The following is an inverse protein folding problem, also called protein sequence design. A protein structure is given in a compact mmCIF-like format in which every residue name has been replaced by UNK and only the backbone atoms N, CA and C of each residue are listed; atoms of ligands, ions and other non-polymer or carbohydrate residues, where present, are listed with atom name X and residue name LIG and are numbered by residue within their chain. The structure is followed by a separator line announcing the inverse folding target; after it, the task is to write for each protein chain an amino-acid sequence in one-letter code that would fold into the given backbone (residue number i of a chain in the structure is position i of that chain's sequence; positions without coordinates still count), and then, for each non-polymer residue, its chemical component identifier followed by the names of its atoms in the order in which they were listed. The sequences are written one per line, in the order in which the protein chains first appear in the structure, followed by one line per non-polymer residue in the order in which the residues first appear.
data_IF_077180664953
#
_entry.id   IF_077180664953
#
_cell.length_a   1.000
_cell.length_b   1.000
_cell.length_c   1.000
_cell.angle_alpha   90.00
_cell.angle_beta   90.00
_cell.angle_gamma   90.00
#
_symmetry.space_group_name_H-M   'P 1'
#
loop_
_entity.id
_entity.type
_entity.pdbx_description
1 polymer ?
#
# COMPACT_ATOMS: atom_id res chain seq x y z
N UNK A 1 -9.83 -14.08 -12.96
CA UNK A 1 -8.18 -13.97 -12.44
C UNK A 1 -8.12 -13.32 -11.49
N UNK A 2 -7.53 -12.42 -10.72
CA UNK A 2 -7.48 -12.44 -9.34
C UNK A 2 -8.66 -11.44 -8.81
N UNK A 3 -9.33 -12.03 -7.52
CA UNK A 3 -10.35 -11.24 -6.87
C UNK A 3 -9.94 -10.12 -6.04
N UNK A 4 -10.60 -8.75 -6.00
CA UNK A 4 -10.35 -8.08 -4.82
C UNK A 4 -11.23 -7.41 -3.78
N UNK A 5 -11.51 -7.78 -2.69
CA UNK A 5 -12.71 -7.49 -2.21
C UNK A 5 -12.27 -6.07 -1.37
N UNK A 6 -13.41 -5.17 -1.48
CA UNK A 6 -13.30 -3.76 -0.73
C UNK A 6 -14.47 -3.53 0.29
N UNK A 7 -13.65 -3.45 1.44
CA UNK A 7 -15.01 -3.33 2.54
C UNK A 7 -15.34 -1.83 2.59
N UNK A 8 -16.27 -1.64 2.54
CA UNK A 8 -16.52 0.01 1.80
C UNK A 8 -16.05 0.09 0.72
N UNK A 9 -16.63 1.83 0.61
CA UNK A 9 -16.23 2.44 -0.58
C UNK A 9 -14.91 3.58 -0.81
N UNK A 10 -15.01 4.18 -1.92
CA UNK A 10 -13.90 5.07 -2.07
C UNK A 10 -13.96 5.92 -0.86
N UNK A 11 -13.10 6.79 -0.32
CA UNK A 11 -13.30 7.68 0.45
C UNK A 11 -13.56 8.78 0.02
N UNK A 12 -14.60 9.57 0.17
CA UNK A 12 -15.61 10.97 -0.44
C UNK A 12 -14.31 11.69 -1.00
N UNK A 13 -15.10 12.15 -1.82
CA UNK A 13 -14.61 12.69 -2.92
C UNK A 13 -13.27 12.69 -3.46
N UNK A 14 -12.33 12.21 -3.26
CA UNK A 14 -11.17 11.14 -3.72
C UNK A 14 -11.13 11.00 -5.27
N UNK A 15 -10.52 11.32 -6.32
CA UNK A 15 -11.11 11.05 -7.56
C UNK A 15 -9.86 9.80 -8.06
N UNK A 16 -8.57 9.78 -7.77
CA UNK A 16 -7.44 9.15 -8.36
C UNK A 16 -7.88 7.54 -8.01
N UNK A 17 -8.57 7.06 -7.04
CA UNK A 17 -8.72 5.95 -6.35
C UNK A 17 -10.08 5.51 -6.72
N UNK A 18 -10.65 6.34 -7.43
CA UNK A 18 -11.65 5.74 -8.44
C UNK A 18 -11.87 5.24 -9.44
N UNK A 19 -12.67 5.00 -10.26
CA UNK A 19 -12.94 4.52 -11.60
C UNK A 19 -13.16 3.39 -12.03
N UNK A 20 -13.18 2.89 -13.40
CA UNK A 20 -13.72 2.22 -14.06
C UNK A 20 -13.50 0.57 -13.94
N UNK A 21 -14.21 0.06 -13.21
CA UNK A 21 -13.69 -1.28 -12.60
C UNK A 21 -14.18 -2.30 -13.90
N UNK A 22 -15.05 -2.13 -14.68
CA UNK A 22 -15.33 -2.94 -15.32
C UNK A 22 -14.78 -2.75 -16.72
N UNK A 23 -13.96 -1.87 -17.31
CA UNK A 23 -12.72 -1.49 -17.80
C UNK A 23 -11.71 -1.98 -17.45
N UNK A 24 -11.52 -1.95 -16.47
CA UNK A 24 -10.28 -2.67 -15.65
C UNK A 24 -10.66 -4.37 -15.72
N UNK A 25 -11.33 -4.65 -15.21
CA UNK A 25 -11.81 -6.40 -15.41
C UNK A 25 -11.59 -6.42 -17.29
N UNK A 26 -11.88 -5.92 -17.84
CA UNK A 26 -12.06 -6.48 -19.45
C UNK A 26 -10.58 -6.39 -19.47
N UNK A 27 -10.02 -5.33 -19.42
CA UNK A 27 -8.22 -4.99 -19.49
C UNK A 27 -7.37 -5.90 -18.62
N UNK A 28 -7.82 -6.52 -17.82
CA UNK A 28 -6.90 -7.10 -17.01
C UNK A 28 -7.37 -8.28 -16.63
N UNK A 29 -8.25 -8.66 -16.04
CA UNK A 29 -9.10 -9.86 -16.08
C UNK A 29 -9.10 -10.04 -14.66
N UNK A 30 -8.97 -9.37 -13.43
CA UNK A 30 -9.25 -9.09 -12.29
C UNK A 30 -10.49 -8.66 -12.14
N UNK A 31 -10.75 -8.96 -11.28
CA UNK A 31 -12.73 -8.72 -10.35
C UNK A 31 -12.33 -8.04 -9.26
N UNK A 32 -13.15 -6.60 -9.26
CA UNK A 32 -13.14 -6.04 -8.19
C UNK A 32 -14.89 -5.92 -7.46
N UNK A 33 -14.63 -6.42 -5.76
CA UNK A 33 -16.30 -6.57 -5.57
C UNK A 33 -16.32 -5.87 -4.81
N UNK A 34 -17.27 -4.97 -4.05
CA UNK A 34 -17.51 -4.53 -2.64
C UNK A 34 -18.13 -5.71 -1.86
N UNK A 35 -17.78 -5.72 -0.10
CA UNK A 35 -18.58 -6.55 0.80
C UNK A 35 -19.12 -5.35 1.85
N UNK A 36 -20.11 -5.48 2.22
CA UNK A 36 -20.48 -4.55 3.25
C UNK A 36 -19.37 -4.57 4.52
N UNK A 37 -19.27 -3.58 5.38
CA UNK A 37 -18.61 -4.02 6.35
C UNK A 37 -18.96 -5.01 7.67
N UNK A 38 -20.17 -5.07 7.55
CA UNK A 38 -21.17 -5.82 8.43
C UNK A 38 -20.64 -7.29 8.29
N UNK A 39 -20.45 -7.59 7.09
CA UNK A 39 -20.01 -9.11 6.42
C UNK A 39 -19.10 -9.49 6.84
N UNK A 40 -18.00 -8.59 7.09
CA UNK A 40 -16.39 -8.70 7.62
C UNK A 40 -16.54 -8.51 9.14
N UNK A 41 -17.68 -7.79 9.73
CA UNK A 41 -17.45 -8.34 11.27
C UNK A 41 -18.20 -8.91 11.74
N UNK A 42 -19.19 -9.98 10.89
CA UNK A 42 -19.98 -10.99 11.61
C UNK A 42 -19.05 -12.45 11.52
N UNK A 43 -17.68 -12.48 10.67
CA UNK A 43 -16.66 -12.96 10.70
C UNK A 43 -15.72 -13.06 11.68
N UNK A 44 -14.90 -11.59 12.15
CA UNK A 44 -14.44 -11.17 13.27
C UNK A 44 -15.03 -11.52 14.21
N UNK A 45 -16.21 -11.46 14.36
CA UNK A 45 -17.02 -11.99 16.07
C UNK A 45 -16.71 -13.38 16.13
N UNK A 46 -17.05 -14.21 15.08
CA UNK A 46 -17.26 -15.37 15.10
C UNK A 46 -15.84 -15.67 15.42
N UNK A 47 -14.42 -15.66 15.63
CA UNK A 47 -12.72 -15.96 16.28
C UNK A 47 -13.06 -16.24 17.46
N UNK A 48 -12.21 -17.31 17.50
CA UNK A 48 -12.01 -18.36 18.81
C UNK A 48 -11.12 -17.58 19.90
N UNK A 49 -11.50 -18.08 20.98
CA UNK A 49 -10.24 -17.56 22.29
C UNK A 49 -9.47 -18.80 21.85
N UNK A 50 -9.21 -19.65 20.94
CA UNK A 50 -8.03 -20.51 20.85
C UNK A 50 -7.10 -19.93 19.78
N UNK A 51 -8.12 -19.39 18.87
CA UNK A 51 -7.29 -19.06 17.76
C UNK A 51 -6.29 -17.68 17.85
N UNK A 52 -7.37 -16.91 19.01
CA UNK A 52 -6.62 -15.43 19.52
C UNK A 52 -5.54 -15.83 20.01
N UNK A 53 -5.63 -16.67 20.99
CA UNK A 53 -4.41 -16.86 21.85
C UNK A 53 -3.13 -17.46 21.45
N UNK A 54 -3.81 -18.65 20.50
CA UNK A 54 -2.60 -18.68 19.11
C UNK A 54 -2.27 -17.55 18.41
N UNK A 55 -2.27 -16.56 17.98
CA UNK A 55 -2.18 -15.80 17.13
C UNK A 55 -1.53 -14.69 18.00
N UNK A 56 -1.87 -14.13 19.62
CA UNK A 56 -0.82 -13.52 19.96
C UNK A 56 -0.03 -14.31 20.65
N UNK A 57 0.32 -15.57 20.85
CA UNK A 57 1.70 -16.34 20.92
C UNK A 57 2.62 -16.10 20.04
N UNK A 58 2.13 -15.95 18.71
CA UNK A 58 2.87 -15.90 17.38
C UNK A 58 3.58 -14.69 16.94
N UNK A 59 2.40 -13.37 17.87
CA UNK A 59 3.06 -12.12 17.67
C UNK A 59 4.16 -11.68 19.08
N UNK A 60 4.16 -12.46 19.79
CA UNK A 60 4.88 -12.27 21.10
C UNK A 60 6.51 -13.11 20.75
N UNK A 61 6.61 -14.37 19.98
CA UNK A 61 7.17 -14.59 18.97
C UNK A 61 8.01 -14.09 17.94
N UNK A 62 7.42 -13.01 17.10
CA UNK A 62 7.91 -13.14 16.10
C UNK A 62 8.21 -11.44 16.18
N UNK A 63 7.58 -10.43 16.99
CA UNK A 63 7.65 -8.83 17.40
C UNK A 63 8.46 -8.93 18.52
N UNK A 64 8.97 -6.86 19.02
CA UNK A 64 9.28 -6.92 19.86
C UNK A 64 7.78 -6.45 20.44
N UNK A 65 7.32 -6.39 21.63
CA UNK A 65 6.33 -5.64 21.90
C UNK A 65 6.58 -4.24 22.82
N UNK A 66 5.62 -3.44 22.25
CA UNK A 66 5.67 -1.96 23.59
C UNK A 66 5.08 -2.39 24.27
N UNK A 67 5.76 -1.75 25.73
CA UNK A 67 5.30 -1.81 27.59
C UNK A 67 3.76 -1.75 27.79
N UNK A 68 3.44 -1.22 26.43
CA UNK A 68 1.70 -0.42 26.92
C UNK A 68 1.12 -1.69 26.24
N UNK A 69 1.59 -2.47 25.50
CA UNK A 69 0.98 -3.83 24.49
C UNK A 69 1.22 -5.53 24.87
N UNK A 70 2.47 -4.87 26.03
CA UNK A 70 2.75 -6.50 26.85
C UNK A 70 1.49 -6.77 27.31
N UNK A 71 1.75 -8.08 28.28
CA UNK A 71 0.56 -8.70 28.94
C UNK A 71 0.55 -7.59 30.22
N UNK A 72 -1.13 -7.16 30.78
CA UNK A 72 -1.15 -6.58 31.63
C UNK A 72 -0.87 -4.78 31.05
N UNK A 73 -0.18 -4.45 30.16
CA UNK A 73 -0.09 -3.25 29.43
C UNK A 73 -1.49 -2.79 29.66
N UNK A 74 -1.49 -1.18 29.22
CA UNK A 74 -2.84 -0.56 29.14
C UNK A 74 -3.35 -0.96 27.56
N UNK A 75 -3.27 -1.02 26.78
CA UNK A 75 -3.38 -1.35 25.54
C UNK A 75 -3.41 -2.78 24.88
N UNK A 76 -3.50 -3.91 25.84
CA UNK A 76 -3.60 -5.10 25.46
C UNK A 76 -4.21 -5.56 25.00
N UNK A 77 -5.89 -5.39 25.63
CA UNK A 77 -7.30 -5.23 24.65
C UNK A 77 -7.03 -4.66 23.43
N UNK A 78 -6.76 -3.47 23.30
CA UNK A 78 -6.33 -2.91 21.49
C UNK A 78 -5.77 -4.24 20.93
N UNK A 79 -4.73 -4.75 21.44
CA UNK A 79 -3.84 -5.93 20.10
C UNK A 79 -4.57 -7.17 20.25
N UNK A 80 -5.63 -7.69 21.45
CA UNK A 80 -6.36 -8.72 21.09
C UNK A 80 -7.52 -8.38 20.14
N UNK A 81 -7.96 -7.11 19.82
CA UNK A 81 -8.92 -7.02 19.26
C UNK A 81 -8.09 -6.62 17.47
N UNK A 82 -6.95 -6.11 17.61
CA UNK A 82 -6.24 -6.72 16.47
C UNK A 82 -6.00 -7.99 15.61
N UNK A 83 -5.87 -9.06 16.95
CA UNK A 83 -5.73 -10.14 16.48
C UNK A 83 -6.72 -10.72 15.92
N UNK A 84 -8.69 -10.41 16.69
CA UNK A 84 -9.60 -10.39 16.21
C UNK A 84 -9.95 -10.59 14.68
N UNK A 85 -9.36 -8.99 14.60
CA UNK A 85 -9.67 -8.65 13.23
C UNK A 85 -8.54 -9.31 11.93
N UNK A 86 -7.91 -9.56 12.28
CA UNK A 86 -6.61 -10.44 11.65
C UNK A 86 -7.06 -11.54 10.86
N UNK A 87 -7.47 -12.76 12.16
CA UNK A 87 -8.35 -13.77 12.20
C UNK A 87 -9.52 -13.73 11.23
N UNK A 88 -10.36 -12.67 11.73
CA UNK A 88 -11.84 -12.24 10.55
C UNK A 88 -11.49 -12.21 8.85
N UNK A 89 -10.32 -11.21 8.51
CA UNK A 89 -9.82 -10.78 7.33
C UNK A 89 -9.78 -12.19 6.77
N UNK A 90 -8.15 -12.37 7.64
CA UNK A 90 -7.56 -14.05 6.74
C UNK A 90 -8.61 -14.58 5.89
N UNK A 91 -9.91 -15.65 7.24
CA UNK A 91 -10.49 -16.11 7.03
C UNK A 91 -11.62 -16.13 5.92
N UNK A 92 -12.19 -14.47 5.72
CA UNK A 92 -13.40 -13.59 4.85
C UNK A 92 -12.25 -13.81 3.16
N UNK A 93 -10.93 -13.35 3.37
CA UNK A 93 -10.48 -13.56 2.23
C UNK A 93 -9.85 -15.14 1.57
N UNK A 94 -9.47 -16.19 2.57
CA UNK A 94 -9.07 -17.15 1.91
C UNK A 94 -10.69 -18.22 1.67
N UNK A 95 -11.52 -18.14 2.09
CA UNK A 95 -12.76 -18.57 2.02
C UNK A 95 -13.37 -17.74 0.13
N UNK A 96 -13.09 -16.38 0.11
CA UNK A 96 -13.71 -16.02 -1.15
C UNK A 96 -12.71 -15.80 -2.30
N UNK A 97 -11.03 -16.90 -1.68
CA UNK A 97 -10.36 -16.78 -2.73
C UNK A 97 -10.07 -15.53 -3.42
N UNK A 98 -9.64 -14.14 -2.66
CA UNK A 98 -9.30 -12.91 -2.77
C UNK A 98 -7.45 -12.78 -2.43
N UNK A 99 -6.99 -11.93 -3.43
CA UNK A 99 -5.45 -12.02 -3.60
C UNK A 99 -5.25 -10.66 -3.19
N UNK A 100 -6.35 -9.87 -2.49
CA UNK A 100 -6.05 -8.43 -2.13
C UNK A 100 -7.45 -8.10 -1.46
N UNK A 101 -7.28 -6.68 -0.74
CA UNK A 101 -8.61 -6.14 -0.23
C UNK A 101 -8.19 -4.36 -0.34
N UNK A 102 -9.08 -3.93 -0.25
CA UNK A 102 -9.04 -2.19 0.64
C UNK A 102 -10.07 -2.22 1.64
N UNK A 103 -9.68 -1.56 2.80
CA UNK A 103 -10.46 -0.76 3.84
C UNK A 103 -11.00 0.68 3.30
N UNK A 104 -11.86 1.17 4.41
CA UNK A 104 -11.94 2.96 4.77
C UNK A 104 -12.33 3.33 5.49
N UNK A 105 -11.63 4.24 6.27
CA UNK A 105 -11.73 4.55 7.52
C UNK A 105 -13.27 5.73 8.01
N UNK A 106 -13.78 5.85 6.62
CA UNK A 106 -15.09 6.16 6.81
C UNK A 106 -16.14 5.41 7.06
N UNK A 107 -15.81 4.00 6.73
CA UNK A 107 -17.37 3.28 6.79
C UNK A 107 -16.26 1.73 7.99
N UNK A 108 -16.51 2.01 9.07
CA UNK A 108 -15.78 1.71 10.20
C UNK A 108 -17.18 0.78 10.99
N UNK A 109 -18.54 0.67 10.65
CA UNK A 109 -19.55 0.25 11.43
C UNK A 109 -18.88 -1.24 11.82
N UNK A 110 -19.64 -1.02 13.37
CA UNK A 110 -19.67 -2.86 13.88
C UNK A 110 -17.71 -2.88 13.82
N UNK A 111 -16.55 -2.09 13.34
CA UNK A 111 -15.31 -2.19 13.89
C UNK A 111 -14.97 -1.67 14.81
N UNK A 112 -14.05 -2.57 15.96
CA UNK A 112 -13.84 -1.85 17.10
C UNK A 112 -12.30 -0.60 16.88
N UNK A 113 -11.63 -0.70 15.63
CA UNK A 113 -10.11 -0.35 15.67
C UNK A 113 -10.32 -0.60 13.61
N UNK A 114 -9.47 0.42 13.22
CA UNK A 114 -9.13 0.19 11.99
C UNK A 114 -8.30 -0.73 11.63
N UNK A 115 -8.15 -1.46 10.79
CA UNK A 115 -7.58 -2.53 10.57
C UNK A 115 -6.09 -2.25 10.25
N UNK A 116 -5.05 -1.87 11.21
CA UNK A 116 -3.52 -1.81 11.19
C UNK A 116 -2.86 -2.94 10.83
N UNK A 117 -2.01 -3.27 12.18
CA UNK A 117 -1.28 -4.95 11.98
C UNK A 117 -1.92 -5.97 11.80
N UNK A 118 -3.60 -6.11 11.37
CA UNK A 118 -3.76 -7.46 10.33
C UNK A 118 -3.69 -7.06 8.79
N UNK A 119 -3.62 -5.56 8.75
CA UNK A 119 -3.44 -5.39 7.05
C UNK A 119 -1.53 -5.76 7.24
N UNK A 120 -1.14 -4.97 7.60
CA UNK A 120 0.75 -4.96 7.42
C UNK A 120 0.72 -6.45 7.30
N UNK A 121 0.34 -7.67 8.79
CA UNK A 121 1.01 -8.97 8.22
C UNK A 121 0.19 -9.54 6.88
N UNK A 122 -0.53 -9.80 6.37
CA UNK A 122 -1.50 -9.92 5.48
C UNK A 122 -0.51 -9.86 3.85
N UNK A 123 0.08 -8.27 4.26
CA UNK A 123 0.22 -7.69 3.07
C UNK A 123 1.94 -8.65 2.65
N UNK A 124 2.24 -8.78 3.98
CA UNK A 124 3.69 -9.57 4.16
C UNK A 124 3.61 -11.39 3.51
N UNK A 125 2.25 -11.95 3.94
CA UNK A 125 1.95 -12.72 3.22
C UNK A 125 1.43 -12.75 1.81
N UNK A 126 1.44 -11.39 1.51
CA UNK A 126 1.62 -11.51 -0.17
C UNK A 126 0.60 -10.77 -0.68
N UNK A 127 -0.51 -10.73 0.54
CA UNK A 127 -2.22 -10.13 -0.38
C UNK A 127 -1.76 -8.36 -0.56
N UNK A 128 -2.29 -8.11 -1.85
CA UNK A 128 -2.08 -6.89 -2.10
C UNK A 128 -3.49 -6.05 -1.04
N UNK A 129 -2.80 -4.84 -0.63
CA UNK A 129 -3.97 -3.97 0.02
C UNK A 129 -3.65 -2.26 -0.76
N UNK A 130 -4.43 -1.17 -0.44
CA UNK A 130 -4.02 -0.35 -0.14
C UNK A 130 -5.65 0.54 0.56
N UNK A 131 -5.15 1.66 0.95
CA UNK A 131 -6.72 1.95 2.28
C UNK A 131 -7.78 2.63 1.81
N UNK A 132 -8.08 3.61 1.87
CA UNK A 132 -9.55 4.45 1.40
C UNK A 132 -10.42 3.89 0.03
N UNK A 133 -10.38 3.15 -0.19
CA UNK A 133 -11.00 1.99 -0.78
C UNK A 133 -10.79 2.17 -2.49
N UNK A 134 -9.25 2.44 -2.33
CA UNK A 134 -8.34 2.39 -3.82
C UNK A 134 -8.36 1.00 -4.02
N UNK A 135 -9.04 1.09 -5.11
CA UNK A 135 -8.67 -1.02 -5.48
C UNK A 135 -8.02 -1.07 -6.76
N UNK A 136 -7.33 -0.35 -7.27
CA UNK A 136 -6.39 -0.31 -8.59
C UNK A 136 -4.69 -0.54 -8.11
N UNK A 137 -4.34 0.17 -6.78
CA UNK A 137 -3.25 -0.10 -5.73
C UNK A 137 -3.20 -1.55 -5.48
N UNK A 138 -3.89 -2.19 -4.89
CA UNK A 138 -3.95 -3.44 -4.47
C UNK A 138 -4.06 -4.33 -5.30
N UNK A 139 -4.17 -4.14 -6.70
CA UNK A 139 -4.15 -5.02 -7.41
C UNK A 139 -2.76 -4.90 -8.53
N UNK A 140 -2.46 -3.64 -8.56
CA UNK A 140 -0.64 -3.33 -8.78
C UNK A 140 0.13 -4.27 -7.71
N UNK A 141 0.17 -3.74 -6.38
CA UNK A 141 0.81 -4.44 -5.52
C UNK A 141 0.74 -5.63 -5.28
N UNK A 142 -0.12 -6.41 -5.71
CA UNK A 142 -0.01 -8.15 -5.82
C UNK A 142 0.26 -8.36 -7.37
N UNK A 143 -0.17 -7.79 -8.47
CA UNK A 143 0.73 -7.87 -9.69
C UNK A 143 2.28 -7.92 -9.38
N UNK A 144 2.86 -6.81 -8.74
CA UNK A 144 4.21 -6.66 -8.28
C UNK A 144 4.85 -7.84 -7.77
N UNK A 145 4.21 -8.32 -6.32
CA UNK A 145 3.94 -9.14 -5.37
C UNK A 145 4.41 -10.35 -5.94
N UNK A 146 3.76 -10.96 -7.26
CA UNK A 146 4.05 -11.77 -7.84
C UNK A 146 4.73 -12.34 -8.77
N UNK A 147 4.93 -10.91 -9.56
CA UNK A 147 5.98 -10.48 -10.57
C UNK A 147 7.64 -10.91 -10.10
N UNK A 148 7.69 -10.14 -8.53
CA UNK A 148 9.13 -10.25 -7.76
C UNK A 148 9.17 -11.76 -7.12
N UNK A 149 8.40 -12.63 -6.91
CA UNK A 149 8.40 -14.07 -6.68
C UNK A 149 9.84 -14.83 -7.07
N UNK A 150 11.08 -15.00 -5.67
CA UNK A 150 11.72 -15.57 -6.00
C UNK A 150 12.99 -14.65 -6.30
N UNK A 151 12.79 -12.93 -5.89
CA UNK A 151 13.69 -12.04 -6.57
C UNK A 151 14.01 -11.52 -4.87
N UNK A 152 15.42 -10.89 -4.70
CA UNK A 152 15.71 -10.45 -3.26
C UNK A 152 14.89 -8.95 -3.06
N UNK A 153 14.59 -8.58 -1.71
CA UNK A 153 13.23 -7.50 -1.91
C UNK A 153 12.10 -7.75 -1.95
N UNK A 154 11.49 -6.93 -2.08
CA UNK A 154 9.62 -6.98 -2.05
C UNK A 154 9.20 -5.71 -2.89
N UNK A 155 7.96 -5.70 -2.61
CA UNK A 155 7.12 -4.74 -3.43
C UNK A 155 5.93 -4.87 -2.17
N UNK A 156 5.53 -3.64 -1.35
CA UNK A 156 4.11 -3.29 -0.88
C UNK A 156 3.71 -2.09 -0.96
N UNK A 157 2.77 -1.54 -0.36
CA UNK A 157 1.58 -0.59 -0.71
C UNK A 157 2.39 1.00 -0.13
N UNK A 158 2.76 2.13 -0.45
CA UNK A 158 3.23 3.17 0.32
C UNK A 158 2.51 4.40 -0.39
N UNK A 159 2.74 5.46 0.11
CA UNK A 159 1.90 6.83 -0.01
C UNK A 159 3.10 7.47 0.10
N UNK A 160 3.12 8.70 -0.74
CA UNK A 160 4.53 10.14 -0.26
C UNK A 160 4.14 10.88 0.82
N UNK A 161 4.22 10.48 1.99
CA UNK A 161 3.84 11.04 3.27
C UNK A 161 4.20 12.94 3.66
N UNK A 162 5.46 13.27 3.40
CA UNK A 162 6.19 14.00 3.56
C UNK A 162 7.46 14.00 3.49
N UNK A 163 7.98 15.90 2.96
CA UNK A 163 9.42 15.58 2.27
C UNK A 163 10.16 17.08 3.47
N UNK A 164 11.55 16.13 3.33
CA UNK A 164 12.82 17.00 3.65
C UNK A 164 13.24 17.86 2.61
N UNK A 165 13.23 19.04 2.67
CA UNK A 165 13.84 19.77 2.03
C UNK A 165 15.46 20.08 2.42
N UNK A 166 16.11 19.67 2.39
CA UNK A 166 17.53 19.74 2.84
C UNK A 166 18.28 20.19 1.20
N UNK A 167 18.86 21.02 0.51
CA UNK A 167 19.17 21.23 -0.61
C UNK A 167 20.28 20.37 -1.09
N UNK A 168 21.17 20.07 0.38
CA UNK A 168 22.31 18.89 0.17
C UNK A 168 21.47 17.70 -0.14
N UNK A 169 20.79 17.24 0.80
CA UNK A 169 19.96 15.93 1.19
C UNK A 169 18.23 16.07 0.70
N UNK A 170 17.76 16.33 -0.67
CA UNK A 170 16.63 16.22 -0.32
C UNK A 170 15.99 14.57 -0.30
N UNK A 171 14.85 14.88 0.62
CA UNK A 171 14.09 13.21 0.47
C UNK A 171 12.38 13.72 1.00
N UNK A 172 11.77 12.12 0.31
CA UNK A 172 11.03 11.63 0.67
C UNK A 172 10.70 10.95 1.52
N UNK A 173 9.89 10.84 2.55
CA UNK A 173 9.36 10.29 3.78
C UNK A 173 8.03 9.70 3.24
N UNK A 174 7.70 7.94 3.12
CA UNK A 174 6.63 7.04 2.57
C UNK A 174 6.48 6.59 3.90
N UNK A 175 4.96 6.53 3.68
CA UNK A 175 4.79 5.61 5.28
C UNK A 175 3.10 5.24 4.37
N UNK A 176 2.11 5.30 5.75
CA UNK A 176 0.44 4.99 5.80
C UNK A 176 0.27 5.36 7.17
N UNK A 177 -1.16 5.87 7.13
CA UNK A 177 -2.07 5.81 8.55
C UNK A 177 -1.59 4.59 9.39
N UNK A 178 -1.46 3.22 8.96
CA UNK A 178 -1.13 2.64 9.95
C UNK A 178 -0.11 1.28 8.67
N UNK A 179 -0.66 1.41 7.18
CA UNK A 179 -0.37 -0.35 6.90
C UNK A 179 0.78 -0.34 5.84
N UNK A 180 1.84 -0.16 6.46
CA UNK A 180 3.59 -0.20 6.42
C UNK A 180 3.41 -1.74 6.05
N UNK A 181 4.01 -2.49 4.89
CA UNK A 181 4.82 -3.56 4.86
C UNK A 181 5.71 -4.36 5.85
N UNK A 182 5.49 -5.02 6.82
CA UNK A 182 7.09 -5.33 7.61
C UNK A 182 8.26 -6.18 6.42
N UNK A 183 7.80 -6.71 5.48
CA UNK A 183 8.41 -7.41 4.48
C UNK A 183 9.58 -6.39 3.78
N UNK A 184 9.29 -5.15 4.19
CA UNK A 184 10.21 -3.74 3.65
C UNK A 184 11.54 -3.70 4.87
N UNK A 185 11.22 -3.99 6.42
CA UNK A 185 11.76 -4.03 7.75
C UNK A 185 13.13 -4.22 7.57
N UNK A 186 13.44 -3.14 8.06
CA UNK A 186 15.60 -3.66 8.85
C UNK A 186 14.90 -4.03 10.49
N UNK A 187 15.41 -5.47 10.78
CA UNK A 187 15.36 -5.54 12.02
C UNK A 187 13.96 -6.11 12.21
N UNK A 188 14.33 -6.55 13.43
CA UNK A 188 12.64 -7.27 14.12
C UNK A 188 11.47 -5.67 14.42
N UNK A 189 10.59 -5.65 13.66
CA UNK A 189 9.59 -4.98 13.51
C UNK A 189 9.12 -4.64 15.09
N UNK A 190 8.39 -3.51 15.91
CA UNK A 190 7.89 -3.37 17.03
C UNK A 190 6.08 -3.24 17.05
N UNK A 191 5.58 -3.76 17.60
CA UNK A 191 4.46 -3.96 18.13
C UNK A 191 3.92 -2.75 18.83
N UNK A 192 3.28 -1.85 17.98
CA UNK A 192 2.52 -0.29 19.54
C UNK A 192 1.42 -0.31 19.42
N UNK A 193 0.76 0.17 20.48
CA UNK A 193 -0.50 1.34 20.19
C UNK A 193 -0.80 2.42 20.42
N UNK A 194 -0.78 3.52 19.93
CA UNK A 194 -1.29 4.92 19.73
C UNK A 194 -2.38 5.04 19.42
N UNK A 195 -2.86 6.47 19.74
CA UNK A 195 -3.99 7.30 19.28
C UNK A 195 -4.33 7.30 17.82
N UNK A 196 -5.05 7.28 16.84
CA UNK A 196 -5.75 7.99 15.83
C UNK A 196 -7.13 7.90 15.50
N UNK A 197 -7.03 9.44 15.23
CA UNK A 197 -8.36 10.07 15.17
C UNK A 197 -8.97 10.34 13.70
N UNK A 198 -8.37 9.63 12.85
CA UNK A 198 -9.33 9.41 11.36
C UNK A 198 -9.75 8.10 11.82
N UNK A 199 -11.12 8.03 11.50
CA UNK A 199 -12.28 6.93 11.40
C UNK A 199 -12.59 7.29 12.88
N UNK A 200 -12.24 7.65 14.11
CA UNK A 200 -13.11 7.74 15.16
C UNK A 200 -13.31 6.43 16.31
N UNK A 201 -12.18 5.48 16.08
CA UNK A 201 -12.32 4.48 16.30
C UNK A 201 -11.16 4.60 17.51
N UNK A 202 -11.40 3.04 18.50
CA UNK A 202 -9.83 2.62 19.71
C UNK A 202 -8.69 2.87 18.68
N UNK A 203 -8.10 3.43 19.65
CA UNK A 203 -5.99 3.31 19.22
C UNK A 203 -6.15 1.92 18.72
N UNK A 204 -5.44 2.04 17.35
CA UNK A 204 -5.13 0.90 16.37
C UNK A 204 -3.63 0.23 17.33
N UNK A 205 -3.57 -1.00 16.88
CA UNK A 205 -2.29 -1.81 17.29
C UNK A 205 -1.24 -1.94 15.63
N UNK A 206 -0.12 -1.44 15.53
CA UNK A 206 0.75 -1.37 14.33
C UNK A 206 2.11 -2.02 14.63
N UNK A 207 2.84 -2.42 13.50
CA UNK A 207 4.18 -2.12 13.54
C UNK A 207 4.88 -0.98 13.03
N UNK A 208 5.69 -1.41 13.69
CA UNK A 208 6.77 0.78 13.96
C UNK A 208 8.06 -0.21 13.44
N UNK A 209 8.62 0.46 12.53
CA UNK A 209 9.65 -0.14 11.91
C UNK A 209 10.42 0.63 10.96
N UNK A 210 11.87 0.69 10.70
CA UNK A 210 12.43 1.61 9.83
C UNK A 210 12.53 1.01 8.41
N UNK A 211 12.25 0.93 7.22
CA UNK A 211 12.25 0.56 5.83
C UNK A 211 13.53 0.55 5.44
N UNK A 212 14.14 -0.79 4.85
CA UNK A 212 15.31 -1.11 3.98
C UNK A 212 15.65 0.12 3.12
N UNK A 213 16.82 0.11 2.64
CA UNK A 213 17.34 1.26 1.52
C UNK A 213 17.65 0.40 0.05
N UNK A 214 18.13 1.23 -0.94
CA UNK A 214 18.30 0.63 -1.97
C UNK A 214 17.51 0.65 -3.13
N UNK A 215 18.22 0.37 -4.49
CA UNK A 215 18.30 0.44 -5.80
C UNK A 215 16.49 0.53 -5.85
N UNK A 216 15.21 1.26 -5.99
CA UNK A 216 13.87 1.22 -5.98
C UNK A 216 13.11 1.65 -6.87
N UNK A 217 11.73 1.36 -7.37
CA UNK A 217 10.76 2.54 -7.78
C UNK A 217 9.67 2.48 -7.12
N UNK A 218 8.76 3.69 -7.33
CA UNK A 218 7.54 3.78 -7.18
C UNK A 218 6.38 3.54 -8.14
N UNK A 219 5.76 2.83 -8.84
CA UNK A 219 4.77 2.46 -9.28
C UNK A 219 3.09 3.29 -9.19
N UNK A 220 2.21 3.52 -10.04
CA UNK A 220 0.85 4.05 -9.95
C UNK A 220 0.54 3.62 -11.44
N UNK A 221 -0.54 2.85 -10.91
CA UNK A 221 -1.95 2.61 -12.26
C UNK A 221 -2.63 3.48 -11.90
N UNK A 222 -2.76 4.44 -13.29
CA UNK A 222 -4.36 5.66 -13.13
C UNK A 222 -5.26 5.02 -14.09
N UNK A 223 -6.49 5.80 -13.71
CA UNK A 223 -7.58 5.65 -14.72
C UNK A 223 -7.64 6.87 -15.31
N UNK A 224 -7.47 7.36 -16.76
CA UNK A 224 -7.10 8.39 -17.54
C UNK A 224 -8.65 8.42 -18.01
N UNK A 225 -9.87 7.62 -17.66
CA UNK A 225 -11.34 7.79 -17.74
C UNK A 225 -11.44 7.03 -19.81
N UNK A 226 -10.19 7.29 -20.16
CA UNK A 226 -10.39 6.14 -21.86
C UNK A 226 -9.24 5.22 -21.53
N UNK A 227 -9.10 4.88 -20.76
CA UNK A 227 -7.65 4.27 -20.14
C UNK A 227 -6.96 4.17 -19.42
N UNK A 228 -6.18 3.11 -18.98
CA UNK A 228 -4.88 3.02 -18.07
C UNK A 228 -3.40 3.67 -18.73
N UNK A 229 -2.94 4.11 -17.40
CA UNK A 229 -1.45 4.85 -17.15
C UNK A 229 -0.82 4.33 -16.33
N UNK A 230 0.29 3.19 -16.63
CA UNK A 230 0.83 2.82 -15.85
C UNK A 230 2.09 3.70 -15.37
N UNK A 231 2.69 4.69 -14.03
CA UNK A 231 3.87 5.10 -13.97
C UNK A 231 4.08 5.19 -12.73
N UNK A 232 5.44 5.30 -13.59
CA UNK A 232 7.11 4.60 -13.07
C UNK A 232 8.03 5.60 -12.89
N UNK A 233 8.31 5.62 -10.99
CA UNK A 233 8.93 6.70 -11.33
C UNK A 233 10.65 5.82 -9.94
N UNK A 234 11.92 5.95 -11.14
CA UNK A 234 12.84 5.12 -10.31
C UNK A 234 13.32 6.37 -8.98
N UNK A 235 13.37 5.19 -7.81
CA UNK A 235 14.15 6.36 -6.76
C UNK A 235 14.88 5.52 -5.99
N UNK A 236 15.80 5.83 -5.16
CA UNK A 236 17.19 5.38 -4.05
C UNK A 236 16.37 5.33 -2.63
N UNK A 237 16.48 4.51 -2.22
CA UNK A 237 15.58 4.23 -0.79
C UNK A 237 17.39 4.51 -0.04
N UNK A 238 16.92 5.07 0.86
CA UNK A 238 18.13 5.59 1.55
C UNK A 238 17.95 4.94 3.62
N UNK A 239 18.49 5.29 4.26
CA UNK A 239 18.90 4.10 5.77
C UNK A 239 17.73 5.54 6.29
N UNK A 240 17.13 5.02 7.38
CA UNK A 240 16.64 6.03 8.53
C UNK A 240 17.94 6.10 9.45
N UNK A 241 18.52 7.46 10.00
CA UNK A 241 19.76 7.52 10.47
C UNK A 241 19.29 8.09 11.86
N UNK A 242 18.48 9.17 11.65
CA UNK A 242 17.96 9.90 12.89
C UNK A 242 17.06 9.08 13.37
N UNK A 243 16.90 8.94 14.78
CA UNK A 243 15.68 8.47 15.89
C UNK A 243 14.45 9.32 15.74
N UNK A 244 13.51 8.82 15.04
CA UNK A 244 12.25 9.36 15.05
C UNK A 244 11.04 8.94 16.07
N UNK A 245 11.39 9.19 17.37
CA UNK A 245 10.64 8.68 18.82
C UNK A 245 9.33 9.19 19.14
N UNK A 246 8.32 10.15 18.13
CA UNK A 246 7.27 10.91 17.86
C UNK A 246 6.66 10.51 17.31
N UNK A 247 7.01 9.83 15.85
CA UNK A 247 6.44 9.20 15.01
C UNK A 247 6.30 7.39 15.01
N UNK A 248 4.10 7.44 15.17
CA UNK A 248 4.02 6.18 15.55
C UNK A 248 3.82 5.14 14.88
N UNK A 249 4.60 5.35 13.51
CA UNK A 249 4.42 4.39 12.54
C UNK A 249 5.20 3.77 11.74
N UNK A 250 5.51 2.92 11.22
CA UNK A 250 6.85 2.16 9.86
C UNK A 250 7.01 3.15 8.79
N UNK A 251 8.11 3.47 8.29
CA UNK A 251 8.74 4.40 7.46
C UNK A 251 9.55 4.01 6.94
N UNK A 252 9.83 4.47 5.47
CA UNK A 252 10.75 4.24 4.63
C UNK A 252 11.26 5.83 3.75
N UNK A 253 12.30 5.89 3.73
CA UNK A 253 13.25 6.95 2.72
C UNK A 253 13.35 7.10 1.55
N UNK A 254 13.33 7.86 0.65
CA UNK A 254 13.95 8.01 -0.90
C UNK A 254 14.33 9.34 -1.48
N UNK A 255 14.76 9.30 -2.42
CA UNK A 255 15.27 10.39 -3.47
C UNK A 255 14.36 9.51 -4.61
N UNK A 256 13.95 10.51 -4.96
CA UNK A 256 13.40 10.20 -6.41
C UNK A 256 14.38 10.71 -7.57
N UNK A 257 14.09 10.34 -8.13
CA UNK A 257 15.45 10.66 -9.79
C UNK A 257 14.08 11.01 -10.79
N UNK A 258 15.39 12.21 -11.58
CA UNK A 258 16.52 12.48 -10.78
C UNK A 258 16.83 13.36 -10.02
N UNK A 259 16.11 14.30 -9.59
CA UNK A 259 16.23 14.95 -8.81
C UNK A 259 14.41 15.14 -7.89
N UNK A 260 14.42 15.74 -6.57
CA UNK A 260 13.33 15.90 -5.84
C UNK A 260 12.43 16.94 -6.47
N UNK A 261 12.83 17.72 -7.54
CA UNK A 261 11.94 18.99 -7.99
C UNK A 261 11.42 18.28 -9.25
N UNK A 262 12.19 17.96 -10.03
CA UNK A 262 12.25 17.73 -11.43
C UNK A 262 11.13 15.65 -11.48
N UNK A 263 11.59 14.75 -10.48
CA UNK A 263 10.68 13.74 -10.19
C UNK A 263 9.12 14.00 -9.91
N UNK A 264 9.16 14.92 -8.49
CA UNK A 264 7.19 15.50 -8.05
C UNK A 264 6.95 16.49 -9.04
N UNK A 265 7.99 16.64 -10.12
CA UNK A 265 6.87 17.75 -10.91
C UNK A 265 6.43 16.61 -12.21
N UNK A 266 7.45 15.89 -12.44
CA UNK A 266 6.94 15.02 -13.43
C UNK A 266 5.79 13.81 -13.21
N UNK A 267 5.61 13.60 -11.62
CA UNK A 267 4.70 12.98 -11.52
C UNK A 267 3.38 13.49 -11.45
N UNK A 268 3.84 15.20 -11.06
CA UNK A 268 2.21 15.62 -11.10
C UNK A 268 1.58 15.57 -12.83
N UNK A 269 2.66 15.82 -13.55
CA UNK A 269 2.40 16.54 -14.92
C UNK A 269 1.80 14.59 -15.54
N UNK A 270 2.19 13.61 -15.69
CA UNK A 270 1.99 12.46 -15.95
C UNK A 270 0.24 12.09 -14.86
N UNK A 271 0.39 12.53 -13.85
CA UNK A 271 -1.36 12.43 -13.20
C UNK A 271 -1.50 11.46 -12.14
N UNK A 272 0.14 11.29 -11.71
CA UNK A 272 0.44 9.68 -11.01
C UNK A 272 -0.85 10.07 -9.54
N UNK A 273 -0.92 9.02 -8.62
CA UNK A 273 -1.47 8.76 -7.60
C UNK A 273 -0.77 9.35 -6.44
N UNK A 274 -1.58 9.52 -4.74
CA UNK A 274 -0.42 9.42 -3.77
C UNK A 274 0.18 8.35 -3.27
N UNK A 275 -0.79 7.31 -3.70
CA UNK A 275 -1.15 5.97 -3.42
C UNK A 275 0.03 4.94 -4.75
N UNK A 276 1.10 3.91 -4.52
CA UNK A 276 1.85 3.81 -5.00
C UNK A 276 2.25 2.25 -4.35
N UNK A 277 3.03 1.03 -5.33
CA UNK A 277 3.65 0.08 -5.20
C UNK A 277 4.91 0.69 -5.34
N UNK A 278 5.75 0.50 -4.02
CA UNK A 278 7.11 0.82 -3.83
C UNK A 278 7.75 -0.92 -4.04
N UNK A 279 8.67 -0.79 -4.34
CA UNK A 279 9.31 -2.00 -5.15
C UNK A 279 11.30 -1.40 -4.88
N UNK A 280 11.52 -3.03 -3.79
CA UNK A 280 12.66 -2.95 -3.86
C UNK A 280 13.35 -4.02 -5.01
N UNK A 281 12.58 -4.89 -5.17
CA UNK A 281 12.35 -6.00 -6.10
C UNK A 281 12.22 -6.03 -7.77
N UNK A 282 12.00 -5.09 -8.29
CA UNK A 282 11.51 -5.23 -9.40
C UNK A 282 12.23 -3.65 -10.26
N UNK A 283 12.71 -3.66 -11.33
CA UNK A 283 13.18 -2.92 -12.31
C UNK A 283 11.82 -2.14 -12.77
N UNK A 284 12.18 -0.79 -13.66
CA UNK A 284 11.20 -0.34 -14.60
C UNK A 284 11.22 -1.45 -15.71
N UNK A 285 12.18 -2.58 -16.26
CA UNK A 285 12.14 -3.04 -17.67
C UNK A 285 11.08 -4.21 -16.95
N UNK A 286 10.61 -4.57 -16.14
CA UNK A 286 9.87 -5.96 -15.74
C UNK A 286 7.75 -4.78 -15.93
N UNK A 287 8.35 -3.92 -15.26
CA UNK A 287 6.29 -2.90 -15.80
C UNK A 287 6.78 -2.45 -16.93
N UNK A 288 7.49 -1.99 -17.74
CA UNK A 288 7.22 -1.71 -19.02
C UNK A 288 6.89 -3.18 -19.78
N UNK A 289 7.36 -4.20 -19.56
CA UNK A 289 7.17 -5.36 -20.22
C UNK A 289 5.56 -6.21 -19.90
N UNK A 290 4.99 -5.58 -18.72
CA UNK A 290 4.03 -5.41 -18.06
C UNK A 290 2.81 -4.91 -18.81
N UNK A 291 3.21 -3.37 -18.94
CA UNK A 291 2.24 -2.44 -19.67
C UNK A 291 2.26 -2.81 -21.23
N UNK A 292 3.42 -3.45 -21.54
CA UNK A 292 3.22 -4.28 -23.05
C UNK A 292 2.61 -5.12 -23.42
N UNK A 293 2.28 -6.16 -22.17
CA UNK A 293 1.19 -7.07 -22.24
C UNK A 293 0.23 -6.86 -22.19
N UNK A 294 0.00 -6.05 -21.05
CA UNK A 294 -1.56 -5.59 -20.65
C UNK A 294 -1.77 -4.40 -21.44
N UNK A 295 -1.19 -3.73 -22.03
CA UNK A 295 -1.81 -2.81 -23.35
C UNK A 295 -1.77 -1.54 -22.79
N UNK A 296 -1.14 -0.89 -21.99
CA UNK A 296 -0.85 0.38 -21.46
C UNK A 296 -0.41 1.43 -21.58
N UNK A 297 -0.78 2.14 -21.30
CA UNK A 297 0.63 3.77 -21.39
C UNK A 297 1.65 3.45 -20.52
N UNK A 298 2.65 3.25 -20.86
CA UNK A 298 3.67 3.25 -19.75
C UNK A 298 4.87 4.75 -19.75
N UNK A 299 4.99 5.43 -18.50
CA UNK A 299 5.60 6.36 -18.56
C UNK A 299 6.26 6.40 -17.35
N UNK A 300 7.93 6.50 -17.67
CA UNK A 300 9.04 6.53 -17.12
C UNK A 300 9.74 7.88 -16.50
N UNK A 301 9.87 7.68 -15.25
CA UNK A 301 10.54 9.09 -14.42
C UNK A 301 11.80 8.64 -14.09
N UNK A 302 12.86 9.08 -14.27
CA UNK A 302 14.29 8.37 -14.63
C UNK A 302 15.33 9.39 -14.45
N UNK A 303 16.92 9.41 -14.55
CA UNK A 303 17.74 10.02 -14.47
C UNK A 303 17.66 11.11 -15.75
N UNK A 304 17.62 10.64 -16.65
CA UNK A 304 17.61 11.15 -17.83
C UNK A 304 16.16 12.17 -18.39
N UNK A 305 14.82 12.16 -17.11
CA UNK A 305 14.08 12.72 -17.71
C UNK A 305 14.01 14.41 -17.52
N UNK A 306 13.33 15.09 -18.30
CA UNK A 306 13.07 16.38 -18.01
C UNK A 306 11.59 16.46 -18.34
N UNK A 307 10.94 17.59 -17.38
CA UNK A 307 9.55 17.79 -17.50
C UNK A 307 9.29 18.16 -18.66
N UNK A 308 9.43 18.94 -20.09
CA UNK A 308 9.45 19.32 -20.89
C UNK A 308 9.28 18.33 -22.23
N UNK A 309 10.42 17.65 -21.56
CA UNK A 309 9.86 16.35 -22.90
C UNK A 309 9.06 14.79 -22.19
N UNK A 310 9.46 14.93 -21.08
CA UNK A 310 7.89 14.25 -20.62
C UNK A 310 6.17 15.19 -21.30
N UNK A 311 6.34 16.08 -20.82
CA UNK A 311 5.19 16.82 -21.50
C UNK A 311 4.61 16.26 -23.01
N UNK A 312 5.64 16.80 -23.64
CA UNK A 312 5.64 16.35 -25.08
C UNK A 312 5.29 14.83 -25.60
N UNK A 313 6.22 14.12 -24.43
CA UNK A 313 5.87 12.37 -24.65
C UNK A 313 4.21 12.08 -24.54
N UNK A 314 3.85 12.76 -23.35
CA UNK A 314 2.45 12.42 -22.86
C UNK A 314 1.17 13.02 -23.69
N UNK A 315 1.77 13.73 -24.72
CA UNK A 315 0.70 14.73 -26.05
C UNK A 315 0.97 13.57 -26.49
N UNK A 316 2.28 13.12 -27.15
CA UNK A 316 2.06 11.92 -28.33
C UNK A 316 1.84 10.62 -28.14
N UNK A 317 1.58 10.55 -26.50
CA UNK A 317 1.31 8.79 -26.08
C UNK A 317 -0.53 8.84 -26.53
N UNK A 318 -1.31 10.22 -25.49
CA UNK A 318 -2.45 10.76 -25.67
C UNK A 318 -2.93 10.33 -27.18
N UNK A 319 -2.36 11.35 -28.49
CA UNK A 319 -2.60 10.87 -29.67
C UNK A 319 -2.79 9.02 -30.42
N UNK A 320 -1.47 8.04 -30.10
CA UNK A 320 -1.21 7.16 -30.29
C UNK A 320 -2.26 6.40 -29.54
N UNK A 321 -2.66 6.12 -28.47
CA UNK A 321 -3.91 5.48 -27.19
C UNK A 321 -5.19 5.52 -28.06
N UNK A 322 -5.40 7.08 -28.33
CA UNK A 322 -6.74 7.37 -29.10
C UNK A 322 -6.82 6.74 -30.02
N UNK A 323 -6.23 6.91 -31.35
CA UNK A 323 -5.95 6.20 -32.27
C UNK A 323 -5.67 4.60 -32.61
N UNK A 324 -5.15 4.16 -31.30
CA UNK A 324 -5.41 2.41 -31.20
C UNK A 324 -6.20 2.08 -31.04
N UNK A 325 -7.54 2.21 -30.44
CA UNK A 325 -8.87 2.28 -30.31
C UNK A 325 -9.54 1.93 -31.62
#
# INVERSE_FOLDING_TARGET
GAKFARFGDNMRYVAVTDGDKVEAESQFGFAVNTYAIGDLVEVINASTEAEIAALLAEYEATYELAENVKAGGEYRANLIEAAKIEIGLRKFLEQGDFKGFTDTFEDLHGMVQLPGLAVQRLMAEGYGFAGEGDWKTPALVRACKVMGAGLPGTTAFMEDYTYHFDPQNPMVLGSHMLEVDPALAIGKPRIEVHPLGIGGKADPARLVFNGQSGDALNASLVDMGTRFRLIVNKVQGVAVEEELPKLPVARVLWKPLPDMKTGCSAWIVAGGAHHTAYSLSLTPEYLEDFARMAGLEYVLIDEDTTVARLEDQLKWNELYYLLGK
#
